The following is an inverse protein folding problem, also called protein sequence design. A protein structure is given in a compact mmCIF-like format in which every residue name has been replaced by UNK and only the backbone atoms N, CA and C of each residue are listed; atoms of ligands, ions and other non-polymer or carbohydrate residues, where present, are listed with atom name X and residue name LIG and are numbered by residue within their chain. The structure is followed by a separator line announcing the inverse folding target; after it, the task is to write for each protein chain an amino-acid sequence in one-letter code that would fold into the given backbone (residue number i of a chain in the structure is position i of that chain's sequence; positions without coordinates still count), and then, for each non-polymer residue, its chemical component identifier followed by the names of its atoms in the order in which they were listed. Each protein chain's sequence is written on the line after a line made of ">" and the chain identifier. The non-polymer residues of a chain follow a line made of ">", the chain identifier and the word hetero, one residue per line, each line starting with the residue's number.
data_IF_673672210135
#
_entry.id   IF_673672210135
#
_cell.length_a   1.000
_cell.length_b   1.000
_cell.length_c   1.000
_cell.angle_alpha   90.00
_cell.angle_beta   90.00
_cell.angle_gamma   90.00
#
_symmetry.space_group_name_H-M   'P 1'
#
loop_
_entity.id
_entity.type
_entity.pdbx_description
1 polymer ?
#
# COMPACT_ATOMS: atom_id res chain seq x y z
N UNK A 1 5.22 -17.71 -3.17
CA UNK A 1 4.06 -17.61 -3.66
C UNK A 1 2.81 -16.46 -3.89
N UNK A 2 1.92 -16.18 -4.73
CA UNK A 2 0.80 -15.48 -4.65
C UNK A 2 0.11 -15.21 -3.19
N UNK A 3 -0.04 -16.24 -2.79
CA UNK A 3 -0.45 -16.55 -1.55
C UNK A 3 0.50 -15.67 -0.59
N UNK A 4 1.85 -15.41 -0.78
CA UNK A 4 2.70 -15.37 0.20
C UNK A 4 2.76 -13.66 0.29
N UNK A 5 2.67 -13.32 -0.78
CA UNK A 5 2.33 -11.89 -0.79
C UNK A 5 1.05 -11.38 -0.26
N UNK A 6 0.08 -11.76 -0.08
CA UNK A 6 -1.20 -11.79 0.22
C UNK A 6 -1.06 -11.55 1.68
N UNK A 7 -0.54 -12.68 2.28
CA UNK A 7 -0.24 -12.78 4.11
C UNK A 7 0.35 -11.62 4.19
N UNK A 8 1.27 -10.42 3.91
CA UNK A 8 2.33 -9.73 3.53
C UNK A 8 1.36 -8.24 3.62
N UNK A 9 0.62 -8.32 3.14
CA UNK A 9 -0.29 -7.40 2.86
C UNK A 9 -1.65 -7.19 3.79
N UNK A 10 -0.83 -6.28 4.77
CA UNK A 10 -2.15 -5.75 6.00
C UNK A 10 -3.49 -5.58 5.48
N UNK A 11 -3.58 -4.72 4.73
CA UNK A 11 -5.15 -4.85 3.79
C UNK A 11 -5.82 -6.31 3.51
N UNK A 12 -5.04 -7.30 3.54
CA UNK A 12 -5.75 -8.72 3.31
C UNK A 12 -5.67 -8.83 2.01
N UNK A 13 -5.65 -8.01 0.85
CA UNK A 13 -6.01 -7.87 -0.49
C UNK A 13 -4.71 -7.11 -1.68
N UNK A 14 -4.66 -7.57 -2.63
CA UNK A 14 -4.58 -6.61 -3.24
C UNK A 14 -5.05 -5.28 -3.77
N UNK A 15 -4.52 -3.95 -4.27
CA UNK A 15 -5.25 -3.31 -4.64
C UNK A 15 -5.73 -3.03 -6.12
N UNK A 16 -6.99 -1.95 -6.50
CA UNK A 16 -7.25 -1.96 -7.59
C UNK A 16 -6.58 -1.26 -8.64
N UNK A 17 -6.49 -0.95 -9.59
CA UNK A 17 -6.30 0.31 -10.60
C UNK A 17 -6.26 1.35 -10.20
N UNK A 18 -7.43 1.40 -9.90
CA UNK A 18 -8.68 2.81 -9.61
C UNK A 18 -7.61 3.61 -8.26
N UNK A 19 -7.52 2.50 -7.52
CA UNK A 19 -6.59 3.25 -6.15
C UNK A 19 -5.19 3.98 -6.04
N UNK A 20 -4.34 2.83 -6.96
CA UNK A 20 -3.28 3.86 -7.70
C UNK A 20 -3.78 4.73 -8.78
N UNK A 21 -4.59 5.20 -9.21
CA UNK A 21 -4.87 6.07 -9.88
C UNK A 21 -5.52 7.10 -9.21
N UNK A 22 -6.21 6.92 -7.76
CA UNK A 22 -6.51 7.93 -7.41
C UNK A 22 -5.20 8.40 -6.11
N UNK A 23 -4.26 7.92 -6.01
CA UNK A 23 -3.11 8.29 -5.45
C UNK A 23 -2.36 9.35 -6.07
N UNK A 24 -2.23 9.03 -7.90
CA UNK A 24 -1.98 9.71 -8.43
C UNK A 24 -2.62 11.37 -8.67
N UNK A 25 -4.00 11.11 -8.93
CA UNK A 25 -4.58 12.11 -9.08
C UNK A 25 -4.52 13.05 -8.09
N UNK A 26 -4.21 12.76 -6.32
CA UNK A 26 -4.00 13.40 -5.32
C UNK A 26 -3.09 14.32 -5.81
N UNK A 27 -1.86 13.36 -5.50
CA UNK A 27 -0.51 14.19 -6.36
C UNK A 27 -0.64 15.50 -7.27
N UNK A 28 -1.47 15.10 -8.35
CA UNK A 28 -1.47 15.79 -9.19
C UNK A 28 -2.35 17.08 -8.92
N UNK A 29 -3.21 16.99 -7.95
CA UNK A 29 -4.17 17.78 -7.71
C UNK A 29 -3.76 19.15 -6.42
N UNK A 30 -4.78 20.39 -6.35
CA UNK A 30 -4.38 21.45 -5.62
C UNK A 30 -4.41 20.81 -3.95
N UNK A 31 -4.68 19.75 -3.67
CA UNK A 31 -4.82 19.53 -2.74
C UNK A 31 -3.75 18.92 -1.92
N UNK A 32 -2.61 18.64 -2.56
CA UNK A 32 -1.15 18.00 -2.04
C UNK A 32 -0.09 19.55 -2.42
N UNK A 33 -0.59 20.72 -2.40
CA UNK A 33 0.19 21.94 -2.94
C UNK A 33 1.50 21.77 -1.96
N UNK A 34 1.49 21.09 -0.59
CA UNK A 34 2.45 21.39 0.54
C UNK A 34 3.17 20.29 1.03
N UNK A 35 2.77 18.83 0.16
CA UNK A 35 3.19 17.50 -0.22
C UNK A 35 4.12 17.19 -1.11
N UNK A 36 5.61 17.84 -0.78
CA UNK A 36 6.46 17.98 -1.93
C UNK A 36 7.42 16.93 -1.40
N UNK A 37 8.50 16.48 -2.33
CA UNK A 37 9.43 15.46 -1.87
C UNK A 37 8.83 14.35 -1.40
N UNK A 38 7.83 13.72 -0.90
CA UNK A 38 7.54 12.60 -0.39
C UNK A 38 6.85 11.14 -1.34
N UNK A 39 7.56 10.15 -0.92
CA UNK A 39 6.96 9.23 -1.21
C UNK A 39 5.56 8.27 -0.66
N UNK A 40 4.17 8.82 -1.39
CA UNK A 40 3.16 7.97 -0.80
C UNK A 40 2.86 6.62 -1.53
N UNK A 41 3.00 5.97 -0.29
CA UNK A 41 2.63 4.29 -0.73
C UNK A 41 1.72 3.46 -0.66
N UNK A 42 1.18 3.20 -1.99
CA UNK A 42 -0.01 2.71 -1.96
C UNK A 42 0.06 1.31 -2.17
N UNK A 43 0.25 1.06 -0.98
CA UNK A 43 0.64 -0.92 -1.53
C UNK A 43 -0.48 -1.47 -0.39
N UNK A 44 -1.36 -0.81 0.04
CA UNK A 44 -1.95 -1.79 1.27
C UNK A 44 -1.99 -1.93 2.70
N UNK A 45 -0.52 -1.34 3.09
CA UNK A 45 0.07 -0.94 4.30
C UNK A 45 1.87 -2.26 3.94
N UNK A 46 1.59 -3.01 2.78
CA UNK A 46 2.92 -3.37 2.42
C UNK A 46 4.42 -3.26 3.09
N UNK A 47 4.69 -2.18 2.82
CA UNK A 47 6.03 -1.17 2.87
C UNK A 47 6.19 -1.32 4.47
N UNK A 48 5.22 -0.96 5.26
CA UNK A 48 5.26 -0.87 6.80
C UNK A 48 4.57 -2.08 7.20
N UNK A 49 4.45 -2.59 7.33
CA UNK A 49 3.99 -3.91 7.86
C UNK A 49 5.34 -4.50 8.81
N UNK A 50 6.45 -4.55 8.18
CA UNK A 50 8.02 -4.75 8.74
C UNK A 50 7.96 -6.54 8.68
N UNK A 51 8.29 -6.89 9.25
CA UNK A 51 8.49 -8.60 9.70
C UNK A 51 6.73 -8.94 10.38
N UNK A 52 5.80 -8.80 9.38
CA UNK A 52 4.74 -9.39 9.89
C UNK A 52 5.05 -11.08 10.10
N UNK A 53 5.08 -11.40 10.88
CA UNK A 53 5.32 -13.28 11.27
C UNK A 53 4.02 -12.94 11.75
N UNK A 54 2.78 -14.28 11.02
CA UNK A 54 2.09 -14.85 11.64
C UNK A 54 2.88 -15.79 11.55
N UNK A 55 3.23 -16.56 12.78
CA UNK A 55 3.88 -18.19 12.87
C UNK A 55 2.73 -18.61 12.47
N UNK A 56 3.24 -19.79 11.21
CA UNK A 56 2.48 -20.89 10.74
C UNK A 56 1.63 -21.22 11.76
N UNK A 57 0.10 -20.94 12.36
CA UNK A 57 -0.73 -21.82 13.21
C UNK A 57 -1.04 -22.77 12.42
N UNK A 58 -0.82 -23.90 12.93
CA UNK A 58 -0.63 -25.28 12.45
C UNK A 58 -2.18 -25.67 11.68
#
# INVERSE_FOLDING_TARGET
>A
TRQSYLNRIPLGRYGSREEVAAAAVFLASDDSNFVVGHVLNTDGGFKMAGLTFEPDVE
#
